data_IF_942479268890
#
_entry.id   IF_942479268890
#
_cell.length_a   1.000
_cell.length_b   1.000
_cell.length_c   1.000
_cell.angle_alpha   90.00
_cell.angle_beta   90.00
_cell.angle_gamma   90.00
#
_symmetry.space_group_name_H-M   'P 1'
#
loop_
_entity.id
_entity.type
_entity.pdbx_description
1 polymer ?
#
# COMPACT_ATOMS: atom_id res chain seq x y z
N UNK A 1 17.10 -20.09 65.89
CA UNK A 1 18.49 -20.73 66.19
C UNK A 1 18.28 -22.52 65.87
N UNK A 2 18.87 -23.02 64.99
CA UNK A 2 18.44 -23.90 64.22
C UNK A 2 18.80 -25.33 64.29
N UNK A 3 18.04 -26.56 63.19
CA UNK A 3 18.74 -27.80 62.82
C UNK A 3 17.94 -28.06 61.67
N UNK A 4 18.19 -27.72 60.54
CA UNK A 4 18.95 -28.72 59.61
C UNK A 4 18.31 -30.34 59.41
N UNK A 5 18.35 -31.00 58.46
CA UNK A 5 18.69 -30.96 56.97
C UNK A 5 18.10 -32.02 56.35
N UNK A 6 17.75 -32.18 55.02
CA UNK A 6 17.75 -33.28 54.10
C UNK A 6 16.34 -33.44 53.13
N UNK A 7 16.82 -32.90 52.11
CA UNK A 7 15.77 -33.12 50.79
C UNK A 7 16.90 -33.27 50.04
N UNK A 8 16.99 -34.65 49.34
CA UNK A 8 17.45 -35.13 47.70
C UNK A 8 17.76 -34.11 46.96
N UNK A 9 18.85 -33.96 46.28
CA UNK A 9 19.05 -33.52 44.85
C UNK A 9 19.07 -33.87 43.20
N UNK A 10 17.72 -34.46 43.51
CA UNK A 10 16.89 -35.25 42.19
C UNK A 10 15.98 -35.11 41.36
N UNK A 11 15.02 -33.41 41.65
CA UNK A 11 13.90 -33.39 41.28
C UNK A 11 13.37 -32.23 40.65
N UNK A 12 14.71 -30.93 40.41
CA UNK A 12 14.70 -29.68 39.78
C UNK A 12 15.05 -29.58 38.86
N UNK A 13 14.72 -30.22 37.24
CA UNK A 13 15.32 -30.07 36.19
C UNK A 13 14.50 -30.29 35.24
N UNK A 14 12.86 -30.14 34.80
CA UNK A 14 12.31 -30.42 33.92
C UNK A 14 11.08 -29.34 34.05
N UNK A 15 11.96 -28.12 33.37
CA UNK A 15 11.17 -27.26 32.52
C UNK A 15 11.53 -26.21 31.87
N UNK A 16 12.45 -26.29 30.95
CA UNK A 16 12.64 -25.15 29.55
C UNK A 16 13.31 -25.73 28.36
N UNK A 17 12.53 -26.35 27.13
CA UNK A 17 12.92 -26.15 26.21
C UNK A 17 11.66 -25.87 25.10
N UNK A 18 11.38 -24.75 24.54
CA UNK A 18 11.27 -24.88 23.27
C UNK A 18 12.12 -24.82 22.36
N UNK A 19 11.55 -25.95 20.66
CA UNK A 19 12.00 -26.13 20.03
C UNK A 19 11.66 -24.66 18.76
N UNK A 20 12.54 -24.02 18.89
CA UNK A 20 12.80 -22.93 17.75
C UNK A 20 14.07 -23.80 16.83
N UNK A 21 13.64 -23.93 15.43
CA UNK A 21 14.52 -24.12 14.52
C UNK A 21 13.81 -25.86 14.17
N UNK A 22 13.07 -25.12 12.63
CA UNK A 22 13.13 -26.97 11.65
C UNK A 22 14.67 -26.94 11.52
N UNK A 23 14.87 -28.70 11.55
CA UNK A 23 16.83 -28.79 10.70
C UNK A 23 16.63 -28.53 9.49
N UNK A 24 17.73 -28.22 8.59
CA UNK A 24 18.13 -27.70 7.34
C UNK A 24 17.41 -28.83 6.74
N UNK A 25 17.37 -30.27 7.46
CA UNK A 25 17.07 -31.68 6.55
C UNK A 25 15.51 -31.73 6.51
N UNK A 26 14.76 -30.85 7.07
CA UNK A 26 13.14 -30.86 7.04
C UNK A 26 12.71 -30.29 6.23
N UNK A 27 13.54 -28.85 6.01
CA UNK A 27 13.40 -28.07 4.64
C UNK A 27 13.86 -28.85 3.78
N UNK A 28 14.83 -29.13 3.31
CA UNK A 28 14.79 -29.97 2.42
C UNK A 28 14.12 -30.57 1.80
N UNK A 29 13.33 -31.00 2.91
CA UNK A 29 12.04 -32.39 2.95
C UNK A 29 11.09 -31.87 2.07
N UNK A 30 10.58 -30.60 2.59
CA UNK A 30 9.80 -29.63 2.10
C UNK A 30 9.69 -29.01 0.67
N UNK A 31 11.01 -28.67 0.28
CA UNK A 31 11.07 -28.66 -0.67
C UNK A 31 10.97 -29.83 -1.42
N UNK A 32 11.28 -30.59 -1.47
CA UNK A 32 11.47 -31.78 -2.53
C UNK A 32 10.04 -32.44 -2.77
N UNK A 33 9.39 -32.13 -1.40
CA UNK A 33 7.68 -32.24 -1.07
C UNK A 33 6.65 -31.64 -2.24
N UNK A 34 7.07 -30.29 -2.40
CA UNK A 34 6.44 -29.04 -3.38
C UNK A 34 6.62 -29.34 -4.75
N UNK A 35 8.33 -30.35 -4.74
CA UNK A 35 8.47 -30.19 -6.37
C UNK A 35 7.31 -31.61 -7.02
N UNK A 36 7.62 -32.19 -6.50
CA UNK A 36 7.23 -33.51 -6.42
C UNK A 36 5.59 -34.07 -7.23
N UNK A 37 4.53 -32.84 -6.46
CA UNK A 37 3.03 -32.94 -7.21
C UNK A 37 2.83 -32.98 -8.73
N UNK A 38 2.31 -33.71 -9.15
CA UNK A 38 1.61 -33.91 -10.63
C UNK A 38 0.64 -32.36 -10.50
N UNK A 39 1.39 -31.53 -11.66
CA UNK A 39 0.14 -30.49 -12.15
C UNK A 39 -0.85 -31.06 -12.64
N UNK A 40 -2.30 -30.58 -11.93
CA UNK A 40 -3.52 -31.02 -12.82
C UNK A 40 -3.23 -30.02 -14.47
N UNK A 41 -3.70 -30.72 -15.16
CA UNK A 41 -3.65 -30.09 -17.08
C UNK A 41 -5.09 -29.11 -17.11
N UNK A 42 -5.45 -28.18 -16.70
CA UNK A 42 -6.56 -27.24 -17.17
C UNK A 42 -6.32 -26.88 -18.24
N UNK A 43 -7.29 -27.42 -19.61
CA UNK A 43 -7.41 -27.34 -20.50
C UNK A 43 -8.31 -25.86 -20.81
N UNK A 44 -7.62 -24.95 -21.19
CA UNK A 44 -8.44 -23.74 -21.48
C UNK A 44 -8.53 -23.34 -22.97
N UNK A 45 -9.71 -23.04 -23.75
CA UNK A 45 -9.99 -22.33 -25.03
C UNK A 45 -9.14 -21.31 -25.32
N UNK A 46 -8.20 -21.42 -26.57
CA UNK A 46 -8.03 -20.35 -27.15
C UNK A 46 -8.35 -18.88 -27.22
N UNK A 47 -8.46 -17.65 -26.97
CA UNK A 47 -8.75 -16.38 -27.20
C UNK A 47 -7.57 -15.41 -27.92
N UNK A 48 -7.64 -14.65 -28.48
CA UNK A 48 -6.76 -14.40 -29.42
C UNK A 48 -6.37 -12.63 -28.53
N UNK A 49 -4.70 -12.14 -28.75
CA UNK A 49 -4.37 -11.21 -28.16
C UNK A 49 -4.22 -9.66 -28.30
N UNK A 50 -5.20 -9.06 -27.11
CA UNK A 50 -5.08 -7.72 -27.00
C UNK A 50 -3.94 -7.40 -26.86
N UNK A 51 -2.96 -6.33 -28.24
CA UNK A 51 -2.44 -5.37 -27.36
C UNK A 51 -2.32 -4.48 -27.05
N UNK A 52 -2.42 -3.97 -25.77
CA UNK A 52 -2.46 -2.47 -25.38
C UNK A 52 -0.98 -2.07 -24.88
N UNK A 53 0.01 -1.54 -25.36
CA UNK A 53 1.43 -0.74 -25.08
C UNK A 53 0.34 0.75 -24.06
N UNK A 54 0.28 0.47 -22.10
CA UNK A 54 0.34 1.89 -21.74
C UNK A 54 1.93 2.25 -21.52
N UNK A 55 1.13 3.34 -21.67
CA UNK A 55 2.95 4.34 -21.79
C UNK A 55 2.65 4.83 -20.50
N UNK A 56 4.40 4.86 -19.59
CA UNK A 56 3.94 5.00 -18.31
C UNK A 56 4.63 7.06 -18.51
N UNK A 57 3.37 7.68 -17.65
CA UNK A 57 3.60 9.28 -17.29
C UNK A 57 4.57 9.46 -16.24
N UNK A 58 5.64 10.24 -16.24
CA UNK A 58 6.87 10.61 -15.20
C UNK A 58 6.03 11.77 -14.74
N UNK A 59 5.51 11.95 -13.87
CA UNK A 59 5.34 13.11 -12.95
C UNK A 59 6.20 13.55 -11.78
N UNK A 60 7.00 14.25 -12.20
CA UNK A 60 7.99 14.94 -10.87
C UNK A 60 7.43 15.84 -10.36
N UNK A 61 7.16 15.31 -8.51
CA UNK A 61 6.82 16.22 -7.85
C UNK A 61 7.10 15.21 -6.32
N UNK A 62 8.81 15.61 -6.32
CA UNK A 62 8.96 15.22 -4.51
C UNK A 62 9.05 16.29 -3.66
N UNK A 63 8.18 16.56 -3.08
CA UNK A 63 8.57 17.89 -1.97
C UNK A 63 7.80 17.59 -0.56
N UNK A 64 8.60 17.46 0.42
CA UNK A 64 8.48 17.33 1.87
C UNK A 64 7.43 18.54 2.30
N UNK A 65 6.91 18.01 3.88
CA UNK A 65 6.13 18.99 4.62
C UNK A 65 7.28 19.77 5.48
N UNK A 66 6.72 20.87 5.90
CA UNK A 66 7.06 21.67 6.96
C UNK A 66 7.80 23.03 6.60
N UNK A 67 7.20 23.95 6.82
CA UNK A 67 7.61 25.41 7.36
C UNK A 67 7.74 26.66 6.63
N UNK A 68 6.85 27.34 6.91
CA UNK A 68 7.10 29.05 6.46
C UNK A 68 8.58 29.71 6.68
N UNK A 69 8.36 31.05 6.70
CA UNK A 69 8.32 31.85 7.23
C UNK A 69 7.63 33.18 6.22
N UNK A 70 7.51 34.45 6.52
CA UNK A 70 6.94 35.16 6.04
C UNK A 70 8.50 36.52 5.58
N UNK A 71 8.27 37.01 4.39
CA UNK A 71 9.18 38.60 4.87
C UNK A 71 8.05 39.29 3.28
N UNK A 72 8.14 40.66 3.97
CA UNK A 72 7.61 41.47 3.16
C UNK A 72 8.56 42.83 2.43
N UNK A 73 8.17 43.17 1.64
CA UNK A 73 8.99 44.25 1.05
C UNK A 73 7.79 44.97 -0.26
N UNK A 74 8.01 45.96 -0.09
CA UNK A 74 6.65 46.93 -0.56
C UNK A 74 7.00 47.16 -2.33
N UNK A 75 6.05 48.06 -2.79
CA UNK A 75 6.25 47.91 -4.29
C UNK A 75 7.38 49.41 -4.84
N UNK A 76 7.29 48.85 -6.51
CA UNK A 76 8.01 50.41 -7.28
C UNK A 76 6.85 50.55 -7.88
N UNK A 77 6.97 51.66 -8.43
CA UNK A 77 5.35 52.27 -9.24
C UNK A 77 5.90 52.31 -10.78
N UNK A 78 4.83 51.74 -11.97
CA UNK A 78 5.14 52.74 -12.97
C UNK A 78 3.07 52.68 -13.32
N UNK A 79 2.45 53.80 -13.51
CA UNK A 79 1.13 54.08 -13.59
C UNK A 79 1.22 54.18 -15.01
N UNK A 80 0.13 53.40 -15.93
CA UNK A 80 -1.08 54.03 -16.93
C UNK A 80 -2.32 54.08 -16.68
N UNK A 81 -3.22 54.39 -16.87
CA UNK A 81 -4.26 55.11 -17.66
C UNK A 81 -5.77 54.08 -17.43
N UNK A 82 -6.90 54.29 -16.95
CA UNK A 82 -7.85 54.45 -16.47
C UNK A 82 -8.86 54.21 -17.78
N UNK A 83 -9.57 53.01 -17.95
CA UNK A 83 -11.23 52.66 -18.44
C UNK A 83 -11.83 52.19 -18.04
N UNK A 84 -13.46 52.33 -17.83
CA UNK A 84 -14.41 51.84 -16.88
C UNK A 84 -14.74 50.74 -16.45
N UNK A 85 -14.01 50.15 -15.47
CA UNK A 85 -14.39 48.99 -15.40
C UNK A 85 -15.81 48.66 -14.47
N UNK A 86 -16.97 47.68 -15.51
CA UNK A 86 -18.16 47.36 -14.58
C UNK A 86 -17.85 46.78 -13.39
N UNK A 87 -18.23 46.98 -12.36
CA UNK A 87 -17.94 46.54 -10.89
C UNK A 87 -18.67 45.05 -11.32
N UNK A 88 -17.87 44.40 -11.78
CA UNK A 88 -18.75 42.54 -11.24
C UNK A 88 -18.42 42.04 -9.57
N UNK A 89 -19.26 41.98 -8.89
CA UNK A 89 -18.98 41.94 -7.27
C UNK A 89 -18.49 40.20 -7.90
N UNK A 90 -17.35 40.15 -7.40
CA UNK A 90 -16.77 38.63 -7.14
C UNK A 90 -16.74 38.46 -5.71
N UNK A 91 -18.46 37.78 -5.12
CA UNK A 91 -18.65 37.17 -4.58
C UNK A 91 -17.61 35.84 -4.84
N UNK A 92 -16.84 35.93 -3.78
CA UNK A 92 -15.74 34.85 -3.23
C UNK A 92 -16.96 33.79 -2.95
N UNK A 93 -17.30 32.70 -3.56
CA UNK A 93 -18.15 31.78 -2.82
C UNK A 93 -17.36 31.27 -1.94
N UNK A 94 -17.22 31.54 -0.21
CA UNK A 94 -16.18 30.14 -0.07
C UNK A 94 -16.94 28.80 -0.19
N UNK A 95 -16.30 27.68 -0.83
CA UNK A 95 -17.16 26.88 -1.30
C UNK A 95 -16.72 26.01 0.31
N UNK A 96 -18.06 25.71 0.65
CA UNK A 96 -18.59 25.37 2.16
C UNK A 96 -18.10 23.76 1.88
N UNK A 97 -16.88 23.29 2.78
CA UNK A 97 -16.27 22.05 2.47
C UNK A 97 -17.61 20.66 2.88
N UNK A 98 -18.07 20.47 2.26
CA UNK A 98 -18.96 19.31 2.08
C UNK A 98 -18.21 17.94 3.12
N UNK A 99 -18.78 17.70 4.13
CA UNK A 99 -18.18 15.89 5.13
C UNK A 99 -18.08 14.92 3.72
N UNK A 100 -16.81 14.47 4.16
CA UNK A 100 -16.55 13.45 3.24
C UNK A 100 -17.31 12.82 2.85
N UNK A 101 -17.89 11.83 2.09
CA UNK A 101 -18.39 10.06 2.09
C UNK A 101 -18.33 9.45 3.55
N UNK A 102 -19.38 8.91 4.55
CA UNK A 102 -18.93 8.12 5.35
C UNK A 102 -18.00 8.18 6.15
N UNK A 103 -17.30 9.56 6.56
CA UNK A 103 -15.78 9.45 7.15
C UNK A 103 -16.33 9.30 9.18
N UNK A 104 -17.55 9.68 9.20
CA UNK A 104 -18.09 9.06 10.51
C UNK A 104 -17.88 7.56 10.96
N UNK A 105 -18.43 6.49 9.82
CA UNK A 105 -18.21 5.45 9.93
C UNK A 105 -16.66 4.71 10.01
N UNK A 106 -16.01 5.55 8.88
CA UNK A 106 -14.26 5.34 8.65
C UNK A 106 -13.75 5.09 10.05
N UNK A 107 -13.66 6.61 10.85
CA UNK A 107 -13.11 6.99 12.13
C UNK A 107 -13.46 6.43 13.59
N UNK A 108 -14.48 5.17 13.45
CA UNK A 108 -14.54 4.13 14.55
C UNK A 108 -13.79 3.82 14.60
N UNK A 109 -12.85 3.26 13.52
CA UNK A 109 -11.68 2.31 13.43
C UNK A 109 -10.16 3.14 13.94
N UNK A 110 -10.38 4.35 14.12
CA UNK A 110 -9.17 5.39 14.12
C UNK A 110 -8.17 5.06 15.75
N UNK A 111 -6.99 4.69 15.57
CA UNK A 111 -6.27 4.25 16.06
C UNK A 111 -5.72 5.25 17.28
N UNK A 112 -6.39 6.50 17.31
CA UNK A 112 -6.40 7.60 17.76
C UNK A 112 -7.47 8.60 17.66
N UNK A 113 -8.01 9.20 18.85
CA UNK A 113 -9.05 10.13 18.64
C UNK A 113 -8.98 11.44 17.72
N UNK A 114 -9.55 11.52 16.80
CA UNK A 114 -9.21 12.73 15.88
C UNK A 114 -10.39 14.25 16.75
N UNK A 115 -9.90 14.97 16.49
CA UNK A 115 -10.36 16.36 17.10
C UNK A 115 -11.44 16.74 16.42
N UNK A 116 -12.58 17.04 16.97
CA UNK A 116 -13.96 17.20 15.99
C UNK A 116 -14.08 18.49 16.49
N UNK A 117 -13.20 19.28 17.46
CA UNK A 117 -14.16 20.65 17.83
C UNK A 117 -14.29 22.18 16.68
N UNK A 118 -13.76 21.46 15.84
CA UNK A 118 -14.26 22.55 14.35
C UNK A 118 -14.13 21.36 13.14
N UNK A 119 -14.73 22.02 12.42
CA UNK A 119 -14.51 21.98 10.94
C UNK A 119 -12.99 21.55 10.41
N UNK A 120 -12.24 22.92 10.55
CA UNK A 120 -10.90 23.12 9.74
C UNK A 120 -10.27 21.72 10.47
N UNK A 121 -10.24 21.66 11.73
CA UNK A 121 -9.59 21.12 12.41
C UNK A 121 -9.65 19.40 11.67
N UNK A 122 -10.75 19.41 11.84
CA UNK A 122 -11.29 17.79 11.25
C UNK A 122 -10.35 17.53 9.76
N UNK A 123 -11.18 18.41 9.10
CA UNK A 123 -10.42 18.70 8.28
C UNK A 123 -8.86 18.77 7.56
N UNK A 124 -8.26 19.33 8.45
CA UNK A 124 -6.53 19.05 8.53
C UNK A 124 -5.74 17.50 9.08
N UNK A 125 -7.08 17.25 10.14
CA UNK A 125 -6.29 15.96 10.51
C UNK A 125 -7.04 14.59 8.89
N UNK A 126 -7.97 14.67 8.31
CA UNK A 126 -8.65 14.24 7.24
C UNK A 126 -7.26 14.15 6.09
N UNK A 127 -6.76 15.32 6.08
CA UNK A 127 -6.28 15.76 4.92
C UNK A 127 -4.50 15.17 5.44
N UNK A 128 -4.15 15.21 6.60
CA UNK A 128 -2.69 14.46 6.92
C UNK A 128 -2.59 13.26 7.07
N UNK A 129 -3.84 12.53 6.75
CA UNK A 129 -3.90 11.24 8.01
C UNK A 129 -4.51 10.31 8.84
N UNK A 130 -5.05 9.25 8.60
CA UNK A 130 -5.36 9.15 10.25
C UNK A 130 -5.04 7.43 9.99
N UNK A 131 -4.73 6.65 10.90
CA UNK A 131 -3.87 5.63 10.99
C UNK A 131 -5.36 4.42 11.73
N UNK A 132 -5.56 3.63 11.06
CA UNK A 132 -6.80 3.12 11.62
C UNK A 132 -6.35 1.49 11.42
N UNK A 133 -6.39 0.83 12.22
CA UNK A 133 -6.76 -1.07 12.91
C UNK A 133 -5.45 -1.20 13.01
N UNK A 134 -4.59 -0.88 14.07
CA UNK A 134 -3.21 -1.08 14.76
C UNK A 134 -2.07 -0.81 13.47
N UNK A 135 -2.44 0.94 12.99
CA UNK A 135 -1.39 0.80 11.66
C UNK A 135 -1.48 0.14 10.72
N UNK A 136 -2.50 -0.49 10.27
CA UNK A 136 -2.53 -1.70 8.87
C UNK A 136 -3.15 -0.90 8.06
N UNK A 137 -3.85 0.13 8.12
CA UNK A 137 -3.89 1.13 7.39
C UNK A 137 -4.23 2.76 7.32
N UNK A 138 -4.14 3.20 6.28
CA UNK A 138 -4.45 4.73 6.64
C UNK A 138 -5.33 4.95 5.87
N UNK A 139 -6.20 6.07 6.70
CA UNK A 139 -7.30 6.96 5.71
C UNK A 139 -7.10 8.45 5.68
N UNK A 140 -6.98 9.12 4.10
CA UNK A 140 -6.93 10.24 4.44
C UNK A 140 -7.85 10.58 3.12
N UNK A 141 -8.39 12.20 2.80
CA UNK A 141 -9.23 12.91 2.51
C UNK A 141 -8.43 13.45 1.21
N UNK A 142 -8.38 13.70 -0.45
CA UNK A 142 -8.79 14.05 -0.84
C UNK A 142 -8.52 15.43 -1.36
N UNK A 143 -8.12 16.13 -0.84
CA UNK A 143 -7.84 17.77 -0.86
C UNK A 143 -8.72 18.60 -2.42
N UNK A 144 -8.51 18.09 -3.41
CA UNK A 144 -9.21 17.99 -4.74
C UNK A 144 -10.49 18.26 -4.87
N UNK A 145 -10.78 16.53 -4.62
CA UNK A 145 -12.03 16.33 -4.65
C UNK A 145 -13.13 15.83 -3.58
N UNK A 146 -12.53 16.07 -2.35
CA UNK A 146 -13.65 15.40 -1.45
C UNK A 146 -13.19 14.40 -1.36
N UNK A 147 -12.81 13.18 -1.96
CA UNK A 147 -12.83 11.77 -1.98
C UNK A 147 -12.29 11.13 -0.72
N UNK A 148 -12.94 9.82 -0.49
CA UNK A 148 -12.00 8.98 0.59
C UNK A 148 -10.80 8.25 -0.12
N UNK A 149 -9.53 8.33 0.40
CA UNK A 149 -8.31 7.28 0.22
C UNK A 149 -8.42 6.45 1.27
N UNK A 150 -7.24 5.76 0.51
CA UNK A 150 -6.65 4.20 1.50
C UNK A 150 -5.35 4.09 1.16
N UNK A 151 -4.59 3.66 2.01
CA UNK A 151 -3.40 2.99 2.17
C UNK A 151 -3.70 1.36 2.80
N UNK A 152 -2.96 0.77 2.36
CA UNK A 152 -2.80 -0.87 2.84
C UNK A 152 -1.32 -1.38 3.45
N UNK A 153 -0.91 -1.18 4.13
CA UNK A 153 0.34 -1.40 4.63
C UNK A 153 0.92 -2.82 4.66
N UNK A 154 1.89 -2.83 4.53
CA UNK A 154 2.31 -4.86 4.42
C UNK A 154 1.59 -5.86 5.35
N UNK A 155 1.06 -5.22 6.62
CA UNK A 155 0.35 -5.99 7.63
C UNK A 155 -0.79 -6.24 7.57
N UNK A 156 -1.40 -5.09 6.36
CA UNK A 156 -3.05 -5.84 6.14
C UNK A 156 -2.88 -6.58 4.87
N UNK A 157 -2.21 -7.09 4.08
CA UNK A 157 -1.84 -7.96 3.35
C UNK A 157 -1.59 -9.40 3.34
N UNK A 158 -1.71 -10.11 2.51
CA UNK A 158 -1.18 -11.44 3.03
C UNK A 158 -0.51 -11.75 1.54
N UNK A 159 0.53 -11.93 2.08
CA UNK A 159 2.13 -12.10 1.27
C UNK A 159 2.40 -13.65 1.66
N UNK A 160 2.95 -14.10 0.79
CA UNK A 160 3.40 -15.84 0.91
C UNK A 160 5.02 -15.54 1.10
N UNK A 161 4.90 -16.65 2.42
CA UNK A 161 5.95 -17.30 3.65
C UNK A 161 6.47 -15.77 4.17
N UNK A 162 5.56 -14.46 4.32
CA UNK A 162 5.88 -13.21 4.90
C UNK A 162 6.51 -13.60 6.66
N UNK A 163 5.84 -14.53 7.40
CA UNK A 163 6.51 -15.25 8.60
C UNK A 163 7.70 -15.62 8.25
N UNK A 164 8.43 -16.14 7.60
CA UNK A 164 9.94 -16.91 7.16
C UNK A 164 10.87 -15.74 6.86
N UNK A 165 11.65 -15.27 8.10
CA UNK A 165 12.74 -14.20 7.73
C UNK A 165 14.01 -14.57 6.74
N UNK A 166 13.35 -15.59 6.07
CA UNK A 166 14.37 -16.02 5.10
C UNK A 166 14.62 -15.77 3.97
N UNK A 167 12.96 -14.96 3.97
CA UNK A 167 12.30 -15.12 2.49
C UNK A 167 12.21 -13.61 2.24
N UNK A 168 11.16 -13.07 3.80
CA UNK A 168 11.33 -12.12 3.76
C UNK A 168 11.84 -11.05 5.15
N UNK A 169 12.20 -9.83 4.50
CA UNK A 169 12.51 -8.83 5.84
C UNK A 169 11.38 -7.59 5.97
N UNK A 170 11.09 -7.66 7.53
CA UNK A 170 9.89 -6.60 7.32
C UNK A 170 10.89 -5.79 8.33
N UNK A 171 10.34 -4.42 7.92
CA UNK A 171 11.41 -2.88 8.37
C UNK A 171 10.28 -2.36 8.93
N UNK A 172 10.49 -2.06 10.11
CA UNK A 172 9.90 -1.46 11.34
C UNK A 172 10.37 0.19 10.86
N UNK A 173 9.19 1.04 10.79
CA UNK A 173 9.90 2.92 10.82
C UNK A 173 10.95 2.58 9.82
N UNK A 174 10.44 2.88 8.84
CA UNK A 174 11.72 3.25 7.60
C UNK A 174 12.03 5.11 7.78
N UNK A 175 13.26 5.47 7.51
CA UNK A 175 13.64 6.76 7.52
C UNK A 175 12.97 7.67 6.82
N UNK A 176 12.21 6.95 6.16
CA UNK A 176 11.14 7.92 5.19
C UNK A 176 9.93 8.14 5.52
N UNK A 177 9.17 7.60 6.86
CA UNK A 177 8.47 8.03 7.49
C UNK A 177 6.91 7.12 7.58
N UNK A 178 7.48 6.16 6.47
CA UNK A 178 6.43 4.64 6.60
C UNK A 178 6.03 4.47 7.33
N UNK A 179 5.21 3.30 8.09
CA UNK A 179 4.95 3.16 9.36
C UNK A 179 6.09 1.78 9.31
N UNK A 180 5.32 0.36 8.82
CA UNK A 180 7.15 -0.67 8.23
C UNK A 180 6.59 -1.11 6.86
N UNK A 181 7.38 -1.48 6.14
CA UNK A 181 7.64 -2.19 4.79
C UNK A 181 8.62 -3.29 5.21
N UNK A 182 8.17 -4.77 3.80
CA UNK A 182 8.57 -5.52 3.78
C UNK A 182 9.01 -5.20 2.37
N UNK A 183 10.54 -5.84 2.42
CA UNK A 183 12.03 -6.29 1.31
C UNK A 183 11.95 -7.92 1.27
N UNK A 184 11.18 -8.17 -0.53
CA UNK A 184 11.84 -9.85 -0.70
C UNK A 184 13.16 -9.69 -0.73
N UNK A 185 13.85 -10.75 0.21
CA UNK A 185 15.11 -11.46 0.11
C UNK A 185 14.90 -12.68 -0.70
N UNK A 186 16.29 -12.94 -1.26
CA UNK A 186 16.53 -13.91 -2.17
C UNK A 186 16.06 -15.34 -2.58
N UNK A 187 15.63 -16.08 -3.18
CA UNK A 187 15.04 -17.18 -3.33
C UNK A 187 13.77 -17.25 -2.51
N UNK A 188 12.90 -16.42 -3.19
CA UNK A 188 11.16 -16.28 -2.61
C UNK A 188 10.89 -15.92 -4.03
N UNK A 189 9.62 -16.99 -4.05
CA UNK A 189 8.34 -16.08 -4.92
C UNK A 189 7.95 -14.97 -4.54
N UNK A 190 7.35 -13.99 -5.59
CA UNK A 190 6.77 -12.86 -5.38
C UNK A 190 5.00 -13.35 -5.67
N UNK A 191 4.45 -13.20 -4.27
CA UNK A 191 2.45 -13.31 -4.31
C UNK A 191 2.24 -12.23 -3.11
N UNK A 192 1.44 -11.16 -3.61
CA UNK A 192 1.15 -10.05 -2.65
C UNK A 192 -0.23 -10.04 -2.95
N UNK A 193 -1.24 -10.44 -1.91
CA UNK A 193 -2.44 -9.97 -2.04
C UNK A 193 -3.09 -9.23 -1.01
N UNK A 194 -4.37 -8.25 -1.66
CA UNK A 194 -4.88 -7.45 -0.63
C UNK A 194 -6.44 -7.22 -0.69
N UNK A 195 -6.82 -7.16 0.05
CA UNK A 195 -8.58 -6.96 -0.45
C UNK A 195 -8.70 -5.86 0.36
N UNK A 196 -10.47 -5.06 -0.25
CA UNK A 196 -10.25 -4.27 0.32
C UNK A 196 -12.04 -3.81 0.10
N UNK A 197 -13.06 -3.18 0.98
CA UNK A 197 -14.34 -2.84 0.53
C UNK A 197 -14.64 -2.02 0.07
N UNK A 198 -14.90 -2.06 -1.50
CA UNK A 198 -15.52 -0.81 -1.96
C UNK A 198 -16.53 0.28 -1.63
N UNK A 199 -17.11 -0.66 -0.59
CA UNK A 199 -18.07 0.63 -0.03
C UNK A 199 -17.48 1.76 1.07
N UNK A 200 -16.24 1.76 0.87
CA UNK A 200 -15.28 2.78 1.88
C UNK A 200 -15.01 4.16 1.17
N UNK A 201 -15.24 3.37 -0.33
CA UNK A 201 -15.14 5.29 -1.29
C UNK A 201 -15.80 6.03 -1.20
N UNK A 202 -15.51 7.05 -2.36
CA UNK A 202 -16.51 7.93 -2.40
C UNK A 202 -17.24 7.81 -3.99
N UNK A 203 -18.59 7.34 -3.97
CA UNK A 203 -19.06 7.15 -5.13
C UNK A 203 -19.50 7.93 -6.03
N UNK A 204 -19.08 7.74 -7.21
CA UNK A 204 -18.95 8.32 -8.64
C UNK A 204 -17.61 8.94 -9.00
N UNK A 205 -16.74 8.79 -7.87
CA UNK A 205 -15.38 9.05 -8.52
C UNK A 205 -14.45 7.72 -9.20
N UNK A 206 -13.78 8.02 -10.24
CA UNK A 206 -12.85 7.21 -10.52
C UNK A 206 -11.66 6.83 -9.71
N UNK A 207 -11.41 5.87 -9.33
CA UNK A 207 -10.29 5.40 -8.83
C UNK A 207 -9.19 4.86 -9.55
N UNK A 208 -7.81 5.10 -9.32
CA UNK A 208 -6.82 4.01 -9.54
C UNK A 208 -6.44 3.49 -8.50
N UNK A 209 -5.85 2.07 -8.67
CA UNK A 209 -5.45 1.38 -7.62
C UNK A 209 -3.98 0.59 -8.22
N UNK A 210 -2.88 1.39 -7.15
CA UNK A 210 -1.53 1.11 -6.79
C UNK A 210 -0.85 0.46 -6.28
N UNK A 211 0.35 -0.35 -6.69
CA UNK A 211 1.05 -0.83 -6.00
C UNK A 211 2.13 0.06 -5.35
N UNK A 212 2.84 0.64 -4.04
CA UNK A 212 3.49 1.47 -3.81
C UNK A 212 4.78 0.74 -3.47
N UNK A 213 6.01 0.49 -4.42
CA UNK A 213 7.03 -0.31 -4.09
C UNK A 213 8.30 0.53 -4.66
N UNK A 214 9.24 0.06 -4.25
CA UNK A 214 10.92 0.40 -4.29
C UNK A 214 11.79 -0.54 -4.65
N UNK A 215 12.77 -0.69 -5.60
CA UNK A 215 13.84 -1.40 -6.24
C UNK A 215 15.02 -0.88 -5.04
N UNK A 216 15.92 -1.60 -4.64
CA UNK A 216 16.95 -1.46 -3.86
C UNK A 216 17.79 -2.47 -3.92
N UNK A 217 19.16 -1.73 -4.01
CA UNK A 217 20.09 -2.81 -4.09
C UNK A 217 20.28 -4.12 -3.28
N UNK A 218 20.90 -5.10 -3.61
CA UNK A 218 21.04 -5.74 -4.86
C UNK A 218 19.56 -6.10 -5.58
N UNK A 219 19.47 -5.83 -6.99
CA UNK A 219 18.83 -5.77 -7.64
C UNK A 219 18.59 -6.98 -8.69
N UNK A 220 17.83 -8.56 -8.57
CA UNK A 220 18.41 -9.12 -9.32
C UNK A 220 16.83 -10.42 -9.67
N UNK A 221 16.84 -10.82 -10.99
CA UNK A 221 15.87 -11.73 -11.04
C UNK A 221 14.28 -10.75 -11.96
N UNK A 222 14.29 -9.54 -12.25
CA UNK A 222 13.39 -8.73 -12.43
C UNK A 222 13.37 -8.83 -13.70
N UNK A 223 14.45 -9.28 -15.17
CA UNK A 223 14.31 -9.52 -16.53
C UNK A 223 12.55 -9.47 -17.13
N UNK A 224 11.90 -10.37 -16.71
CA UNK A 224 10.57 -10.62 -16.93
C UNK A 224 9.77 -9.56 -16.22
N UNK A 225 8.90 -9.20 -16.83
CA UNK A 225 7.51 -8.32 -15.88
C UNK A 225 6.97 -8.93 -14.95
N UNK A 226 6.20 -8.56 -14.02
CA UNK A 226 5.36 -9.11 -13.19
C UNK A 226 3.75 -8.88 -13.31
N UNK A 227 3.18 -9.77 -13.10
CA UNK A 227 1.50 -9.73 -12.98
C UNK A 227 1.06 -8.91 -12.02
N UNK A 228 0.19 -7.86 -12.61
CA UNK A 228 -0.69 -7.25 -11.45
C UNK A 228 -2.00 -7.11 -12.04
N UNK A 229 -3.52 -7.71 -10.85
CA UNK A 229 -4.52 -8.13 -11.25
C UNK A 229 -5.38 -7.05 -9.98
N UNK A 230 -6.15 -6.91 -10.61
CA UNK A 230 -7.71 -6.55 -9.77
C UNK A 230 -8.91 -7.20 -10.15
N UNK A 231 -9.60 -7.66 -8.82
CA UNK A 231 -10.66 -8.52 -9.12
C UNK A 231 -11.89 -7.59 -8.63
N UNK A 232 -12.67 -6.99 -9.14
CA UNK A 232 -13.69 -6.32 -8.57
C UNK A 232 -15.25 -6.76 -7.94
N UNK A 233 -15.94 -6.41 -6.95
CA UNK A 233 -17.13 -6.59 -6.76
C UNK A 233 -18.35 -7.23 -7.95
N UNK A 234 -18.71 -8.70 -7.90
CA UNK A 234 -19.42 -9.05 -9.33
C UNK A 234 -18.03 -9.97 -9.90
N UNK A 235 -16.97 -10.04 -9.85
CA UNK A 235 -16.07 -10.89 -10.68
C UNK A 235 -15.64 -10.16 -11.48
N UNK A 236 -15.39 -8.64 -12.24
CA UNK A 236 -14.57 -8.10 -13.26
C UNK A 236 -13.29 -8.25 -12.79
N UNK A 237 -12.85 -8.72 -14.02
CA UNK A 237 -11.45 -8.70 -13.58
C UNK A 237 -10.36 -8.26 -14.55
N UNK A 238 -9.48 -6.78 -14.00
CA UNK A 238 -8.31 -6.27 -14.52
C UNK A 238 -7.38 -7.28 -14.35
N UNK A 239 -6.42 -7.45 -15.47
CA UNK A 239 -5.22 -8.17 -15.37
C UNK A 239 -3.89 -7.70 -16.36
N UNK A 240 -3.02 -7.15 -15.78
CA UNK A 240 -1.12 -7.21 -16.90
C UNK A 240 -0.58 -7.13 -16.46
N UNK A 241 0.73 -6.80 -17.14
CA UNK A 241 2.02 -7.13 -16.78
C UNK A 241 2.74 -5.83 -16.51
N UNK A 242 3.85 -5.76 -15.66
CA UNK A 242 4.32 -4.49 -15.76
C UNK A 242 6.04 -5.13 -15.28
N UNK A 243 6.96 -4.25 -16.02
CA UNK A 243 8.33 -4.54 -16.21
C UNK A 243 9.04 -3.43 -14.74
N UNK A 244 9.65 -3.92 -13.60
CA UNK A 244 10.23 -3.03 -12.93
C UNK A 244 11.72 -2.51 -12.95
N UNK A 245 12.10 -3.20 -14.52
CA UNK A 245 13.30 -2.82 -14.53
C UNK A 245 13.56 -1.14 -15.01
N UNK A 246 12.33 -1.11 -15.55
CA UNK A 246 12.51 0.82 -15.73
C UNK A 246 11.79 1.63 -15.34
N UNK A 247 12.37 0.78 -13.64
CA UNK A 247 11.85 1.82 -12.45
C UNK A 247 13.06 2.28 -12.08
N UNK A 248 13.05 3.52 -11.35
CA UNK A 248 14.30 4.29 -10.73
C UNK A 248 14.86 3.58 -9.49
N UNK A 249 15.98 2.86 -9.38
CA UNK A 249 16.35 2.00 -8.37
C UNK A 249 16.35 3.46 -6.91
N UNK A 250 15.87 3.01 -5.93
CA UNK A 250 16.09 3.87 -4.72
C UNK A 250 14.66 4.40 -4.37
N UNK A 251 14.31 4.51 -5.30
CA UNK A 251 12.69 5.56 -5.29
C UNK A 251 11.95 4.71 -4.96
N UNK A 252 10.63 5.14 -3.94
CA UNK A 252 9.57 4.88 -4.38
C UNK A 252 8.91 5.32 -5.39
N UNK A 253 7.72 4.05 -6.13
CA UNK A 253 7.01 4.05 -7.65
C UNK A 253 5.44 3.75 -7.29
N UNK A 254 4.84 4.28 -7.87
CA UNK A 254 3.46 3.73 -8.03
C UNK A 254 3.56 2.72 -9.41
N UNK A 255 3.00 1.65 -9.13
CA UNK A 255 2.68 0.04 -10.11
C UNK A 255 1.54 0.41 -10.17
N UNK A 256 0.63 1.01 -11.47
CA UNK A 256 -0.94 0.64 -11.53
C UNK A 256 -1.18 -0.75 -11.88
N UNK A 257 -2.69 -0.99 -11.06
CA UNK A 257 -2.93 -2.53 -10.88
C UNK A 257 -4.05 -2.39 -11.56
N UNK A 258 -5.09 -1.04 -12.03
CA UNK A 258 -6.36 -0.99 -12.62
C UNK A 258 -7.31 0.21 -11.62
N UNK A 259 -8.65 0.39 -12.62
CA UNK A 259 -8.70 1.67 -12.28
C UNK A 259 -10.72 1.34 -12.75
N UNK A 260 -11.64 1.91 -11.36
CA UNK A 260 -12.66 1.51 -11.83
C UNK A 260 -13.70 2.54 -10.72
N UNK A 261 -15.05 2.53 -11.27
CA UNK A 261 -15.81 4.05 -10.91
C UNK A 261 -16.41 3.34 -9.17
N UNK A 262 -16.19 3.87 -8.16
CA UNK A 262 -17.04 3.43 -7.46
C UNK A 262 -18.71 3.74 -7.32
N UNK A 263 -18.99 2.79 -6.92
CA UNK A 263 -20.72 2.63 -6.93
C UNK A 263 -21.07 1.72 -5.94
N UNK A 264 -22.27 2.58 -5.55
CA UNK A 264 -22.80 2.45 -4.03
C UNK A 264 -23.80 1.08 -4.24
N UNK A 265 -24.34 0.53 -5.24
CA UNK A 265 -25.18 -0.66 -5.22
C UNK A 265 -23.96 -1.71 -5.94
N UNK A 266 -23.31 -1.51 -6.64
CA UNK A 266 -21.87 -2.69 -6.68
C UNK A 266 -20.88 -2.97 -5.80
N UNK A 267 -21.33 -2.40 -4.60
CA UNK A 267 -20.49 -2.64 -3.39
C UNK A 267 -19.85 -3.85 -2.66
N UNK A 268 -18.47 -4.01 -2.59
CA UNK A 268 -18.11 -5.17 -1.96
C UNK A 268 -16.67 -5.37 -1.69
N UNK A 269 -16.37 -6.32 -1.45
CA UNK A 269 -14.67 -6.76 -1.61
C UNK A 269 -14.40 -7.01 -2.73
N UNK A 270 -13.04 -6.10 -3.12
CA UNK A 270 -12.17 -6.38 -4.36
C UNK A 270 -11.01 -6.73 -3.90
N UNK A 271 -10.22 -7.45 -5.00
CA UNK A 271 -9.28 -7.98 -4.47
C UNK A 271 -8.16 -7.90 -5.97
N UNK A 272 -6.97 -7.07 -4.85
CA UNK A 272 -5.66 -6.44 -5.23
C UNK A 272 -4.81 -7.70 -5.30
N UNK A 273 -3.48 -7.96 -6.43
CA UNK A 273 -3.03 -8.61 -6.19
C UNK A 273 -1.38 -8.74 -7.09
N UNK A 274 -0.71 -8.47 -6.78
CA UNK A 274 0.60 -8.70 -7.56
C UNK A 274 1.55 -10.00 -7.37
N UNK A 275 2.06 -10.43 -8.49
CA UNK A 275 2.34 -11.79 -8.31
C UNK A 275 3.67 -12.40 -9.99
N UNK A 276 4.11 -13.15 -9.35
CA UNK A 276 4.86 -14.20 -10.30
C UNK A 276 5.15 -14.91 -10.20
N UNK A 277 4.45 -16.00 -11.05
CA UNK A 277 5.26 -17.61 -10.75
C UNK A 277 5.88 -18.06 -12.21
N UNK A 278 5.65 -17.31 -13.33
CA UNK A 278 6.69 -18.47 -14.72
C UNK A 278 8.03 -18.17 -14.51
N UNK A 279 8.84 -17.15 -13.35
CA UNK A 279 10.07 -17.30 -13.26
C UNK A 279 11.06 -18.33 -12.62
N UNK A 280 10.52 -19.58 -12.65
CA UNK A 280 11.00 -20.65 -12.04
C UNK A 280 12.52 -20.71 -11.98
N UNK A 281 13.34 -20.00 -11.85
CA UNK A 281 14.73 -20.61 -12.20
C UNK A 281 15.46 -18.84 -11.40
N UNK A 282 14.76 -18.16 -11.28
CA UNK A 282 15.03 -16.67 -10.50
C UNK A 282 15.24 -16.28 -9.40
N UNK A 283 16.32 -15.89 -8.41
CA UNK A 283 16.34 -15.34 -6.96
C UNK A 283 15.93 -13.72 -7.48
N UNK A 284 14.75 -13.56 -6.94
CA UNK A 284 14.20 -12.40 -7.17
C UNK A 284 15.16 -11.71 -5.65
N UNK A 285 15.97 -10.87 -6.13
CA UNK A 285 16.61 -9.56 -4.33
C UNK A 285 16.06 -8.24 -4.92
N UNK A 286 15.66 -7.17 -3.70
CA UNK A 286 15.82 -6.18 -4.10
C UNK A 286 14.62 -5.26 -3.92
N UNK A 287 12.96 -6.28 -4.13
CA UNK A 287 11.86 -5.52 -4.05
C UNK A 287 11.23 -5.30 -2.29
N UNK A 288 11.04 -3.67 -2.76
CA UNK A 288 9.88 -3.47 -1.51
C UNK A 288 8.88 -2.94 -1.85
N UNK A 289 7.82 -3.42 -0.85
CA UNK A 289 6.69 -3.14 -0.84
C UNK A 289 5.95 -2.23 0.48
N UNK A 290 5.77 -1.00 0.14
CA UNK A 290 5.00 -0.36 1.23
C UNK A 290 3.47 -0.81 0.81
N UNK A 291 3.05 -1.05 0.36
CA UNK A 291 1.69 -1.57 0.32
C UNK A 291 1.21 -1.17 -0.91
N UNK A 292 -0.50 -0.92 -0.57
CA UNK A 292 -1.61 -0.42 -1.93
C UNK A 292 -1.53 0.65 -1.81
N UNK A 293 -2.12 1.17 -2.54
CA UNK A 293 -2.80 2.86 -2.36
C UNK A 293 -4.16 2.68 -3.45
N UNK A 294 -5.12 3.38 -2.77
CA UNK A 294 -6.33 3.87 -3.18
C UNK A 294 -6.67 5.43 -3.23
N UNK A 295 -7.17 5.65 -4.43
CA UNK A 295 -6.83 6.96 -4.68
C UNK A 295 -7.60 7.46 -6.02
N UNK A 296 -8.49 8.84 -6.06
CA UNK A 296 -9.65 9.05 -6.98
C UNK A 296 -7.88 9.28 -8.16
N UNK A 297 -8.28 8.70 -10.13
CA UNK A 297 -7.63 8.99 -10.60
C UNK A 297 -7.79 10.08 -11.24
N UNK A 298 -6.23 11.37 -11.45
CA UNK A 298 -5.84 12.65 -12.35
C UNK A 298 -6.10 13.03 -13.64
#
# INVERSE_FOLDING_TARGET
IPTEMGASLSELEQQHQHPLGASLSELEQQHQHSQSQPKKKHHQPKEPPIKTKVKLRLSSTGKNLLLSPQQNIEPSRKVVQKGPAVKAKYETQSAQLSFPHIFERILRDADSPVDRSSKEKLFDQLHGGVYLHDKTKMYWVDKKTNANCFVLFPRALSITWAENPIYWKWIERNNEGLPEVVELKKDCWLEVHGKFDTRMLSPGILYEVLFYVKMKDPVQGWELPINVRLVLPGGKKQQGKVSLMEMLRGRWMEVPVGEFVACEKDGGEMEISLFEYDGGIYSYVGFVSGGIVIKPKE
#
